data_IF_179790583924
#
_entry.id   IF_179790583924
#
_cell.length_a   1.000
_cell.length_b   1.000
_cell.length_c   1.000
_cell.angle_alpha   90.00
_cell.angle_beta   90.00
_cell.angle_gamma   90.00
#
_symmetry.space_group_name_H-M   'P 1'
#
loop_
_entity.id
_entity.type
_entity.pdbx_description
1 polymer ?
#
# COMPACT_ATOMS: atom_id res chain seq x y z
N UNK A 1 -13.89 18.00 4.47
CA UNK A 1 -13.47 18.25 3.18
C UNK A 1 -12.38 19.13 2.83
N UNK A 2 -12.32 20.13 3.67
CA UNK A 2 -11.23 21.08 3.84
C UNK A 2 -10.13 20.44 4.41
N UNK A 3 -9.99 19.47 4.68
CA UNK A 3 -8.49 18.94 5.50
C UNK A 3 -7.51 18.07 4.76
N UNK A 4 -8.46 17.60 3.46
CA UNK A 4 -7.79 16.35 2.55
C UNK A 4 -6.70 17.71 1.63
N UNK A 5 -7.12 18.70 1.37
CA UNK A 5 -5.85 19.76 0.47
C UNK A 5 -4.60 19.78 1.14
N UNK A 6 -5.36 20.11 2.70
CA UNK A 6 -3.89 20.63 3.41
C UNK A 6 -2.58 18.90 3.40
N UNK A 7 -3.48 17.84 3.69
CA UNK A 7 -2.13 16.96 3.94
C UNK A 7 -1.94 16.49 2.48
N UNK A 8 -3.12 16.82 1.61
CA UNK A 8 -1.85 16.68 -0.19
C UNK A 8 -1.19 17.29 -0.04
N UNK A 9 -1.08 18.63 0.25
CA UNK A 9 -0.02 19.87 0.17
C UNK A 9 0.82 19.31 0.85
N UNK A 10 1.22 19.28 1.90
CA UNK A 10 2.08 18.26 2.62
C UNK A 10 3.11 17.25 2.11
N UNK A 11 2.22 15.95 1.73
CA UNK A 11 2.87 15.59 1.23
C UNK A 11 3.28 15.72 -0.45
N UNK A 12 3.01 16.28 -0.45
CA UNK A 12 3.68 17.19 -2.17
C UNK A 12 4.85 18.24 -2.08
N UNK A 13 4.70 18.96 -0.76
CA UNK A 13 6.17 19.49 -0.63
C UNK A 13 7.19 19.05 -0.05
N UNK A 14 6.69 17.84 0.95
CA UNK A 14 7.66 17.01 1.14
C UNK A 14 8.72 16.22 0.29
N UNK A 15 7.69 15.58 -0.63
CA UNK A 15 8.40 15.04 -1.88
C UNK A 15 9.16 16.13 -2.68
N UNK A 16 8.15 17.51 -2.95
CA UNK A 16 9.61 18.19 -4.10
C UNK A 16 10.96 18.60 -3.13
N UNK A 17 10.89 18.35 -1.36
CA UNK A 17 12.17 19.26 -1.05
C UNK A 17 13.27 17.63 -0.98
N UNK A 18 12.32 16.74 -0.66
CA UNK A 18 13.50 15.26 -0.95
C UNK A 18 13.75 15.20 -2.23
N UNK A 19 12.95 15.78 -3.44
CA UNK A 19 13.84 15.51 -4.59
C UNK A 19 14.94 16.47 -4.77
N UNK A 20 14.64 17.72 -4.65
CA UNK A 20 15.52 18.65 -4.78
C UNK A 20 16.87 19.38 -3.59
N UNK A 21 16.48 18.04 -2.48
CA UNK A 21 17.80 18.19 -1.75
C UNK A 21 18.39 16.92 -1.87
N UNK A 22 18.12 15.73 -2.59
CA UNK A 22 18.15 14.62 -2.04
C UNK A 22 18.47 13.62 -1.03
N UNK A 23 17.31 14.68 0.34
CA UNK A 23 17.72 14.36 2.12
C UNK A 23 16.20 14.04 2.02
N UNK A 24 15.51 12.58 1.47
CA UNK A 24 14.13 12.88 2.26
C UNK A 24 13.61 12.72 4.18
N UNK A 25 12.88 13.37 4.27
CA UNK A 25 12.37 13.73 5.59
C UNK A 25 12.17 12.39 5.75
N UNK A 26 11.15 11.73 5.26
CA UNK A 26 10.92 10.47 5.63
C UNK A 26 11.17 9.57 6.01
N UNK A 27 12.75 9.40 5.36
CA UNK A 27 13.90 8.58 5.92
C UNK A 27 14.00 8.85 7.90
N UNK A 28 13.69 10.02 8.41
CA UNK A 28 13.99 9.95 9.47
C UNK A 28 12.52 10.08 10.73
N UNK A 29 11.50 9.49 9.77
CA UNK A 29 10.27 9.59 10.71
C UNK A 29 9.43 7.97 10.52
N UNK A 30 9.37 7.10 11.25
CA UNK A 30 9.53 5.56 10.58
C UNK A 30 8.01 5.86 10.46
N UNK A 31 8.01 5.05 9.47
CA UNK A 31 6.75 5.01 8.53
C UNK A 31 4.65 4.92 9.30
N UNK A 32 5.13 4.12 10.34
CA UNK A 32 4.08 4.13 11.31
C UNK A 32 3.35 5.85 11.87
N UNK A 33 4.24 6.64 12.00
CA UNK A 33 4.07 7.83 12.50
C UNK A 33 4.07 8.43 11.81
N UNK A 34 4.13 8.46 10.51
CA UNK A 34 3.63 9.50 9.05
C UNK A 34 2.26 9.66 9.33
N UNK A 35 1.48 10.25 10.33
CA UNK A 35 0.22 10.51 10.39
C UNK A 35 -0.64 11.23 9.03
N UNK A 36 0.44 12.12 8.55
CA UNK A 36 -0.13 12.84 7.30
C UNK A 36 -0.68 11.92 6.25
N UNK A 37 0.25 10.38 5.91
CA UNK A 37 0.10 9.86 5.04
C UNK A 37 -1.15 9.66 5.14
N UNK A 38 -1.08 8.46 6.49
CA UNK A 38 -2.27 7.91 7.00
C UNK A 38 -3.47 8.69 6.85
N UNK A 39 -3.52 9.58 7.38
CA UNK A 39 -4.71 10.04 7.62
C UNK A 39 -5.34 10.54 5.95
N UNK A 40 -4.42 11.10 4.86
CA UNK A 40 -4.85 11.10 3.65
C UNK A 40 -5.46 10.07 3.35
N UNK A 41 -4.62 9.20 2.93
CA UNK A 41 -5.45 7.37 2.72
C UNK A 41 -6.83 6.75 3.29
N UNK A 42 -7.04 7.26 4.44
CA UNK A 42 -8.06 7.17 5.00
C UNK A 42 -9.41 7.82 5.24
N UNK A 43 -8.86 9.38 4.94
CA UNK A 43 -10.02 10.02 4.37
C UNK A 43 -10.36 10.24 2.91
N UNK A 44 -9.09 10.16 2.07
CA UNK A 44 -9.92 9.51 0.67
C UNK A 44 -10.18 8.59 0.52
N UNK A 45 -10.23 7.60 1.53
CA UNK A 45 -10.65 6.03 1.08
C UNK A 45 -12.18 6.41 1.31
N UNK A 46 -12.76 6.89 2.91
CA UNK A 46 -13.85 7.15 2.98
C UNK A 46 -14.61 7.96 2.15
N UNK A 47 -14.10 9.22 1.47
CA UNK A 47 -14.47 9.77 0.42
C UNK A 47 -15.28 8.84 -0.58
N UNK A 48 -13.95 8.07 -0.95
CA UNK A 48 -14.37 7.24 -2.52
C UNK A 48 -15.86 6.63 -2.00
N UNK A 49 -15.58 5.71 -1.12
CA UNK A 49 -16.62 4.74 -0.70
C UNK A 49 -17.72 5.18 -0.02
N UNK A 50 -18.24 6.69 0.52
CA UNK A 50 -19.43 7.08 0.42
C UNK A 50 -19.64 7.58 -1.37
N UNK A 51 -18.74 8.00 -1.94
CA UNK A 51 -19.45 8.08 -3.46
C UNK A 51 -19.58 6.70 -4.16
N UNK A 52 -19.13 5.90 -4.18
CA UNK A 52 -18.97 5.06 -5.19
C UNK A 52 -19.92 3.73 -4.74
N UNK A 53 -20.52 4.19 -3.33
CA UNK A 53 -21.57 2.92 -2.77
C UNK A 53 -22.64 2.96 -3.60
N UNK A 54 -23.62 4.66 -3.90
CA UNK A 54 -24.58 5.25 -5.06
C UNK A 54 -24.46 5.33 -6.26
N UNK A 55 -23.73 4.54 -7.07
CA UNK A 55 -23.38 4.85 -8.01
C UNK A 55 -23.02 3.32 -8.98
N UNK A 56 -23.89 2.77 -9.18
CA UNK A 56 -23.49 1.69 -10.33
C UNK A 56 -22.87 2.01 -11.42
N UNK A 57 -21.27 1.78 -11.63
CA UNK A 57 -20.90 2.14 -13.00
C UNK A 57 -21.03 1.30 -14.25
N UNK A 58 -21.11 2.34 -15.60
CA UNK A 58 -21.37 1.74 -16.58
C UNK A 58 -20.09 1.02 -16.89
N UNK A 59 -20.59 0.20 -17.76
CA UNK A 59 -19.43 -0.59 -19.00
C UNK A 59 -18.07 -0.07 -19.63
N UNK A 60 -18.32 1.32 -19.96
CA UNK A 60 -17.95 2.18 -20.36
C UNK A 60 -16.46 2.91 -19.48
N UNK A 61 -17.16 3.35 -18.56
CA UNK A 61 -16.52 3.85 -18.00
C UNK A 61 -15.35 3.10 -16.93
N UNK A 62 -15.86 2.01 -16.91
CA UNK A 62 -14.80 0.92 -16.44
C UNK A 62 -13.55 0.70 -17.04
N UNK A 63 -13.85 0.65 -18.44
CA UNK A 63 -12.86 0.22 -19.58
C UNK A 63 -12.08 1.13 -19.42
N UNK A 64 -11.81 2.66 -19.53
CA UNK A 64 -11.22 4.14 -19.22
C UNK A 64 -10.42 4.02 -18.36
N UNK A 65 -11.25 3.39 -17.19
CA UNK A 65 -10.89 3.36 -15.58
C UNK A 65 -9.67 2.30 -15.76
N UNK A 66 -9.72 0.83 -16.09
CA UNK A 66 -8.35 0.14 -16.16
C UNK A 66 -7.36 0.61 -17.28
N UNK A 67 -7.61 1.37 -18.54
CA UNK A 67 -6.64 2.07 -19.08
C UNK A 67 -5.92 2.63 -18.46
N UNK A 68 -6.46 4.06 -18.01
CA UNK A 68 -5.93 4.86 -16.55
C UNK A 68 -4.93 4.37 -15.99
N UNK A 69 -5.53 3.70 -15.11
CA UNK A 69 -4.97 2.46 -14.40
C UNK A 69 -3.48 2.06 -14.65
N UNK A 70 -3.65 1.38 -15.28
CA UNK A 70 -2.50 0.69 -16.16
C UNK A 70 -1.37 1.70 -16.43
N UNK A 71 -2.00 2.73 -17.08
CA UNK A 71 -1.17 4.04 -17.53
C UNK A 71 -0.48 4.39 -16.19
N UNK A 72 -1.15 4.34 -15.17
CA UNK A 72 -0.29 5.45 -13.87
C UNK A 72 0.35 4.28 -13.29
N UNK A 73 -0.36 2.83 -13.61
CA UNK A 73 1.01 1.86 -12.65
C UNK A 73 1.95 1.56 -13.61
N UNK A 74 2.37 2.19 -14.37
CA UNK A 74 3.53 1.84 -15.29
C UNK A 74 3.96 3.65 -14.98
N UNK A 75 3.39 4.68 -14.65
CA UNK A 75 4.15 5.64 -14.54
C UNK A 75 4.68 5.59 -13.60
N UNK A 76 3.90 4.87 -12.33
CA UNK A 76 4.56 4.85 -10.95
C UNK A 76 5.82 4.25 -10.35
N UNK A 77 6.34 3.03 -11.61
CA UNK A 77 6.97 2.27 -11.43
C UNK A 77 7.62 2.48 -12.07
N UNK A 78 7.76 3.74 -13.45
CA UNK A 78 9.23 4.80 -13.77
C UNK A 78 9.86 5.43 -12.87
N UNK A 79 8.32 6.10 -11.75
CA UNK A 79 8.77 7.41 -11.32
C UNK A 79 9.42 6.51 -10.19
N UNK A 80 8.96 5.58 -9.44
CA UNK A 80 9.83 4.94 -8.25
C UNK A 80 11.18 4.68 -8.74
N UNK A 81 11.25 4.24 -10.15
CA UNK A 81 13.20 3.67 -10.33
C UNK A 81 14.01 4.94 -10.53
N UNK A 82 12.89 6.48 -11.45
CA UNK A 82 14.10 6.93 -11.50
C UNK A 82 14.22 8.13 -10.20
N UNK A 83 13.43 7.97 -9.25
CA UNK A 83 13.60 8.84 -8.02
C UNK A 83 15.12 7.67 -7.27
N UNK A 84 14.90 6.22 -7.29
CA UNK A 84 15.82 5.53 -7.01
C UNK A 84 17.21 5.93 -7.38
N UNK A 85 17.62 5.92 -8.70
CA UNK A 85 18.53 6.24 -9.18
C UNK A 85 18.91 7.59 -8.88
N UNK A 86 18.03 8.56 -8.92
CA UNK A 86 18.47 9.63 -8.74
C UNK A 86 18.81 10.37 -7.11
N UNK A 87 18.40 9.29 -6.30
CA UNK A 87 19.02 9.57 -5.00
C UNK A 87 20.27 8.73 -4.36
N UNK A 88 20.37 7.79 -5.09
CA UNK A 88 21.21 6.80 -5.24
C UNK A 88 22.63 7.59 -6.05
N UNK A 89 22.70 8.30 -6.76
CA UNK A 89 23.65 9.41 -7.73
C UNK A 89 23.99 10.77 -6.47
N UNK A 90 22.88 11.36 -5.56
CA UNK A 90 23.06 12.29 -5.11
C UNK A 90 23.47 12.27 -3.89
N UNK A 91 23.17 11.04 -2.77
CA UNK A 91 24.06 10.98 -1.61
C UNK A 91 24.81 9.45 -1.91
N UNK A 92 25.74 9.85 -2.41
CA UNK A 92 26.49 8.78 -2.57
C UNK A 92 27.16 7.41 -1.89
N UNK A 93 26.14 6.52 -2.84
CA UNK A 93 25.84 5.42 -3.24
C UNK A 93 24.74 4.43 -2.08
N UNK A 94 24.10 5.04 -0.96
CA UNK A 94 23.27 4.37 -0.24
C UNK A 94 21.75 4.38 -0.91
N UNK A 95 20.98 3.03 -1.11
CA UNK A 95 19.82 2.80 -1.94
C UNK A 95 18.92 3.50 -1.00
N UNK A 96 18.08 4.35 -1.39
CA UNK A 96 16.72 4.83 -0.75
C UNK A 96 15.53 3.91 -1.18
N UNK A 97 14.93 3.43 0.25
CA UNK A 97 13.93 2.50 -0.12
C UNK A 97 12.75 2.99 -0.82
N UNK A 98 11.98 2.24 -1.72
CA UNK A 98 10.77 2.88 -2.09
C UNK A 98 9.71 3.63 -1.03
N UNK A 99 9.80 2.53 -0.14
CA UNK A 99 8.62 3.07 1.28
C UNK A 99 9.43 4.23 1.70
N UNK A 100 10.17 5.19 1.14
CA UNK A 100 9.94 6.51 2.01
C UNK A 100 8.95 7.21 0.82
N UNK A 101 8.36 6.63 -0.19
CA UNK A 101 7.67 7.48 -1.12
C UNK A 101 6.62 7.00 -0.91
N UNK A 102 5.83 6.24 -0.41
CA UNK A 102 4.37 6.48 -0.45
C UNK A 102 3.58 7.55 0.02
N UNK A 103 4.25 8.69 -0.23
CA UNK A 103 3.01 10.29 0.28
C UNK A 103 3.61 10.76 -1.25
N UNK A 104 4.18 10.04 -2.17
CA UNK A 104 4.67 10.57 -3.69
C UNK A 104 2.80 11.38 -4.42
N UNK A 105 3.03 12.21 -5.01
CA UNK A 105 1.52 12.71 -5.66
C UNK A 105 0.96 11.28 -6.67
N UNK A 106 2.19 10.56 -7.32
CA UNK A 106 1.80 9.69 -8.13
C UNK A 106 1.53 8.24 -7.51
N UNK A 107 2.00 8.35 -6.32
CA UNK A 107 1.58 7.20 -5.45
C UNK A 107 0.15 7.28 -5.04
N UNK A 108 -0.32 8.32 -4.55
CA UNK A 108 -1.26 8.77 -4.37
C UNK A 108 -2.34 8.82 -5.16
N UNK A 109 -2.30 8.92 -6.36
CA UNK A 109 -3.10 8.99 -7.17
C UNK A 109 -3.25 7.33 -7.71
N UNK A 110 -2.03 6.50 -7.73
CA UNK A 110 -2.76 4.99 -8.12
C UNK A 110 -3.35 4.74 -7.05
N UNK A 111 -3.17 4.71 -5.72
CA UNK A 111 -3.52 3.98 -4.85
C UNK A 111 -5.27 4.09 -5.02
N UNK A 112 -5.86 5.95 -4.94
CA UNK A 112 -7.23 6.43 -5.52
C UNK A 112 -7.89 6.23 -6.91
N UNK A 113 -6.87 5.23 -7.57
CA UNK A 113 -7.58 5.00 -9.04
C UNK A 113 -7.63 3.34 -8.48
N UNK A 114 -6.76 2.41 -7.65
CA UNK A 114 -6.54 1.26 -7.69
C UNK A 114 -7.70 0.71 -6.94
N UNK A 115 -8.26 1.84 -5.71
CA UNK A 115 -9.42 1.77 -4.58
C UNK A 115 -10.50 2.07 -5.21
N UNK A 116 -10.58 2.92 -6.44
CA UNK A 116 -11.73 3.17 -6.76
C UNK A 116 -12.45 2.33 -7.64
N UNK A 117 -11.01 1.36 -8.26
CA UNK A 117 -11.44 0.19 -9.65
C UNK A 117 -12.03 -0.77 -8.51
N UNK A 118 -11.33 -1.43 -7.47
CA UNK A 118 -11.89 -2.16 -6.43
C UNK A 118 -13.56 -1.98 -5.96
N UNK A 119 -13.75 -0.50 -5.92
CA UNK A 119 -14.90 -0.35 -5.35
C UNK A 119 -15.76 -0.41 -6.44
N UNK A 120 -15.93 -0.24 -7.67
CA UNK A 120 -16.98 -1.06 -9.12
C UNK A 120 -16.49 -2.26 -9.41
N UNK A 121 -15.92 -3.32 -8.73
CA UNK A 121 -15.42 -4.57 -9.00
C UNK A 121 -17.17 -5.64 -8.74
N UNK A 122 -17.87 -5.88 -9.59
CA UNK A 122 -19.07 -7.04 -9.53
C UNK A 122 -18.38 -7.68 -8.93
N UNK A 123 -18.36 -8.07 -7.45
CA UNK A 123 -17.67 -9.49 -7.23
C UNK A 123 -19.07 -10.95 -7.16
N UNK A 124 -18.18 -12.00 -7.40
CA UNK A 124 -19.04 -13.67 -6.84
C UNK A 124 -19.08 -13.83 -5.80
N UNK A 125 -20.40 -14.35 -5.49
CA UNK A 125 -20.44 -15.10 -4.25
C UNK A 125 -19.58 -15.79 -3.45
N UNK A 126 -19.07 -16.76 -4.29
CA UNK A 126 -17.95 -17.17 -3.58
C UNK A 126 -16.62 -16.39 -3.36
N UNK A 127 -16.49 -15.63 -4.29
CA UNK A 127 -15.22 -14.54 -3.44
C UNK A 127 -15.37 -13.44 -2.44
N UNK A 128 -16.74 -13.27 -2.08
CA UNK A 128 -17.22 -12.39 -1.60
C UNK A 128 -17.14 -12.98 -0.01
N UNK A 129 -17.95 -14.81 -0.02
CA UNK A 129 -17.13 -15.73 0.79
C UNK A 129 -15.87 -15.48 1.49
N UNK A 130 -15.22 -15.84 0.51
CA UNK A 130 -13.73 -15.43 0.51
C UNK A 130 -13.14 -14.32 1.68
N UNK A 131 -13.30 -12.81 0.97
CA UNK A 131 -13.27 -11.93 1.37
C UNK A 131 -13.60 -11.75 2.83
N UNK A 132 -14.98 -11.71 2.69
CA UNK A 132 -15.55 -12.06 4.07
C UNK A 132 -14.86 -13.11 5.60
N UNK A 133 -14.20 -14.05 4.84
CA UNK A 133 -13.54 -14.65 6.27
C UNK A 133 -11.62 -13.76 6.44
N UNK A 134 -11.08 -13.36 4.91
CA UNK A 134 -9.84 -12.58 5.43
C UNK A 134 -10.00 -11.27 5.94
N UNK A 135 -10.65 -10.54 5.47
CA UNK A 135 -10.82 -9.38 5.46
C UNK A 135 -10.84 -9.38 7.44
N UNK A 136 -11.32 -9.69 8.26
CA UNK A 136 -11.16 -9.63 9.83
C UNK A 136 -9.52 -10.11 10.01
N UNK A 137 -8.94 -10.79 9.40
CA UNK A 137 -7.52 -11.29 9.62
C UNK A 137 -6.48 -10.43 8.98
N UNK A 138 -7.07 -9.24 8.08
CA UNK A 138 -5.78 -8.69 7.64
C UNK A 138 -4.95 -7.56 8.55
N UNK A 139 -5.62 -7.41 9.73
CA UNK A 139 -5.04 -6.58 11.09
C UNK A 139 -3.94 -7.42 11.97
N UNK A 140 -4.18 -8.97 11.39
CA UNK A 140 -3.61 -9.87 11.94
C UNK A 140 -2.04 -10.13 11.17
N UNK A 141 -2.46 -9.98 9.44
CA UNK A 141 -1.45 -10.23 8.87
C UNK A 141 -0.65 -9.29 8.81
N UNK A 142 -0.95 -7.99 9.25
CA UNK A 142 -0.29 -6.44 9.08
C UNK A 142 0.97 -6.66 10.28
N UNK A 143 0.38 -6.62 11.33
CA UNK A 143 1.24 -7.36 12.69
C UNK A 143 2.25 -8.44 12.68
N UNK A 144 2.03 -9.77 11.83
CA UNK A 144 2.19 -10.95 11.79
C UNK A 144 3.48 -10.82 10.78
N UNK A 145 3.31 -10.21 9.82
CA UNK A 145 3.82 -10.11 8.25
C UNK A 145 5.90 -9.44 8.53
N UNK A 146 5.82 -8.46 9.48
CA UNK A 146 7.36 -8.54 9.52
C UNK A 146 8.00 -9.30 10.35
N UNK A 147 7.82 -10.12 11.40
CA UNK A 147 7.85 -11.05 12.20
C UNK A 147 8.32 -12.35 11.16
N UNK A 148 7.35 -12.63 10.14
CA UNK A 148 7.21 -13.71 9.24
C UNK A 148 8.55 -13.73 8.43
N UNK A 149 8.14 -12.42 7.91
CA UNK A 149 9.62 -11.90 6.97
C UNK A 149 11.01 -11.82 7.22
N UNK A 150 11.14 -11.83 8.41
CA UNK A 150 12.27 -11.90 9.27
C UNK A 150 12.64 -13.34 9.30
N UNK A 151 11.96 -14.00 9.78
CA UNK A 151 12.15 -15.69 9.24
C UNK A 151 12.57 -16.69 8.28
N UNK A 152 11.63 -15.86 7.38
CA UNK A 152 11.85 -16.06 5.99
C UNK A 152 12.91 -15.89 5.10
N UNK A 153 13.21 -14.29 5.06
CA UNK A 153 14.13 -14.09 4.56
C UNK A 153 15.65 -14.57 4.49
N UNK A 154 16.06 -15.24 5.72
CA UNK A 154 16.75 -16.01 5.60
C UNK A 154 16.72 -17.47 4.59
N UNK A 155 15.63 -18.02 4.59
CA UNK A 155 15.55 -18.99 3.68
C UNK A 155 15.57 -19.02 2.06
N UNK A 156 15.06 -17.61 1.89
CA UNK A 156 15.41 -17.16 0.54
C UNK A 156 16.44 -16.37 0.02
N UNK A 157 17.37 -16.41 -0.98
CA UNK A 157 18.39 -15.97 -1.72
C UNK A 157 17.60 -14.92 -2.37
N UNK A 158 18.34 -13.51 -1.93
CA UNK A 158 17.26 -12.53 -2.91
C UNK A 158 17.83 -11.85 -4.23
N UNK A 159 18.07 -13.30 -4.95
CA UNK A 159 19.07 -12.94 -6.37
C UNK A 159 18.45 -13.36 -7.48
N UNK A 160 17.29 -13.29 -7.48
CA UNK A 160 16.03 -13.49 -8.35
C UNK A 160 14.88 -13.33 -8.04
N UNK A 161 13.79 -12.84 -9.26
CA UNK A 161 12.29 -11.92 -9.17
C UNK A 161 11.46 -13.25 -8.53
N UNK A 162 12.11 -14.35 -8.87
CA UNK A 162 11.07 -15.96 -8.69
C UNK A 162 11.62 -15.98 -6.93
N UNK A 163 12.54 -15.84 -6.77
CA UNK A 163 13.30 -15.72 -5.07
C UNK A 163 12.38 -14.66 -4.61
N UNK A 164 12.41 -13.64 -4.95
CA UNK A 164 11.19 -12.75 -4.55
C UNK A 164 9.77 -12.90 -4.25
N UNK A 165 9.58 -13.32 -5.52
CA UNK A 165 7.47 -13.38 -5.78
C UNK A 165 7.50 -14.71 -4.38
N UNK A 166 8.24 -15.85 -4.82
CA UNK A 166 7.91 -17.04 -3.42
C UNK A 166 8.14 -16.24 -2.04
N UNK A 167 9.18 -15.38 -1.41
CA UNK A 167 9.24 -14.54 -0.18
C UNK A 167 8.20 -14.19 0.17
N UNK A 168 7.48 -13.96 -1.21
CA UNK A 168 6.18 -12.92 -0.78
C UNK A 168 5.23 -13.68 -0.71
N UNK A 169 5.19 -14.49 -1.27
CA UNK A 169 3.95 -15.32 -1.23
C UNK A 169 4.22 -16.24 0.15
N UNK A 170 4.94 -16.43 0.53
CA UNK A 170 5.36 -17.78 1.60
C UNK A 170 4.99 -16.52 2.96
N UNK A 171 5.69 -15.48 2.91
CA UNK A 171 5.06 -14.23 4.07
C UNK A 171 4.14 -14.07 4.02
N UNK A 172 3.22 -14.03 3.27
CA UNK A 172 1.75 -13.30 3.59
C UNK A 172 1.16 -14.55 4.22
N UNK A 173 1.10 -15.96 3.04
CA UNK A 173 0.54 -17.20 3.52
C UNK A 173 1.00 -17.29 5.21
N UNK A 174 2.28 -17.24 5.88
CA UNK A 174 2.70 -17.39 7.10
C UNK A 174 1.74 -16.63 7.84
N UNK A 175 1.75 -15.07 7.20
CA UNK A 175 1.37 -14.09 8.54
C UNK A 175 -0.30 -14.59 8.52
N UNK A 176 -0.94 -15.15 7.49
CA UNK A 176 -2.32 -15.24 7.42
C UNK A 176 -2.40 -16.50 7.90
N UNK A 177 -1.91 -17.39 7.87
CA UNK A 177 -1.96 -18.69 9.02
C UNK A 177 -2.02 -18.55 10.30
N UNK A 178 -1.08 -17.60 10.84
CA UNK A 178 -0.37 -17.05 12.09
C UNK A 178 -1.58 -16.54 12.36
N UNK A 179 -2.22 -15.27 11.63
CA UNK A 179 -3.58 -14.84 11.85
C UNK A 179 -4.72 -15.41 12.20
N UNK A 180 -5.04 -16.60 11.71
CA UNK A 180 -6.21 -17.71 11.21
C UNK A 180 -5.92 -18.52 13.22
N UNK A 181 -4.60 -18.88 13.35
CA UNK A 181 -4.41 -19.55 14.21
C UNK A 181 -4.33 -18.50 15.92
N UNK A 182 -4.21 -17.65 15.54
CA UNK A 182 -4.74 -16.68 16.65
C UNK A 182 -6.17 -16.44 16.86
N UNK A 183 -6.89 -15.96 16.31
CA UNK A 183 -8.07 -16.17 15.91
C UNK A 183 -9.12 -17.11 15.98
N UNK A 184 -8.58 -18.48 16.18
CA UNK A 184 -9.07 -19.92 16.30
C UNK A 184 -8.61 -20.27 17.98
N UNK A 185 -7.47 -19.74 18.22
CA UNK A 185 -7.12 -19.81 19.51
C UNK A 185 -7.86 -18.98 20.45
N UNK A 186 -8.42 -17.78 20.55
CA UNK A 186 -9.58 -16.73 20.36
C UNK A 186 -8.79 -16.07 21.50
N UNK A 187 -7.37 -15.68 20.84
CA UNK A 187 -6.10 -14.57 21.19
C UNK A 187 -6.58 -13.15 20.57
N UNK A 188 -7.62 -13.49 19.98
CA UNK A 188 -7.43 -11.84 19.04
C UNK A 188 -8.36 -11.29 20.52
N UNK A 189 -9.52 -11.64 21.50
CA UNK A 189 -9.77 -10.82 22.32
C UNK A 189 -8.71 -9.97 23.12
N UNK A 190 -7.67 -10.63 22.86
CA UNK A 190 -6.59 -9.98 24.08
C UNK A 190 -5.83 -9.20 23.23
N UNK A 191 -5.63 -9.61 22.12
CA UNK A 191 -4.56 -8.54 21.43
C UNK A 191 -5.25 -7.90 20.27
N UNK A 192 -6.55 -7.99 20.21
CA UNK A 192 -7.10 -6.72 18.86
C UNK A 192 -8.72 -6.43 19.54
N UNK A 193 -8.23 -6.37 20.27
CA UNK A 193 -9.75 -5.58 21.21
C UNK A 193 -9.60 -3.83 20.60
N UNK A 194 -10.23 -3.85 19.46
CA UNK A 194 -10.54 -2.22 19.01
C UNK A 194 -12.10 -2.04 18.89
#
# INVERSE_FOLDING_TARGET
KRIIPAFLSICICLEIYSLCTGYPVQKYVIQTFRIWTWELYFLLGGILGQKYSKVGGKDYEMRIHVIVLIAVTILNIVHQLFVGLKVINIVSGRYLNAEYFYDSAIEILWITLLFSFMLRLKLTPSIIKVIKVISPLTMGVYILHPIVLKITSSLFARNSVLSCILLYVVTFGGALAGALFIKVVRLDKYLMKI
#
